data_IF_263231270920
#
_entry.id   IF_263231270920
#
_cell.length_a   1.000
_cell.length_b   1.000
_cell.length_c   1.000
_cell.angle_alpha   90.00
_cell.angle_beta   90.00
_cell.angle_gamma   90.00
#
_symmetry.space_group_name_H-M   'P 1'
#
loop_
_entity.id
_entity.type
_entity.pdbx_description
1 polymer ?
#
# COMPACT_ATOMS: atom_id res chain seq x y z
N UNK A 1 -31.93 27.30 -49.11
CA UNK A 1 -31.12 26.32 -48.55
C UNK A 1 -31.35 26.20 -46.72
N UNK A 2 -32.51 25.13 -46.64
CA UNK A 2 -33.02 24.85 -45.21
C UNK A 2 -33.83 23.52 -45.08
N UNK A 3 -33.81 22.28 -45.54
CA UNK A 3 -34.29 21.10 -45.44
C UNK A 3 -34.20 19.83 -43.88
N UNK A 4 -34.97 20.12 -43.17
CA UNK A 4 -34.61 19.22 -42.35
C UNK A 4 -35.54 17.60 -42.88
N UNK A 5 -34.89 16.84 -42.86
CA UNK A 5 -35.31 16.08 -43.50
C UNK A 5 -36.07 14.74 -42.09
N UNK A 6 -37.41 14.39 -42.06
CA UNK A 6 -37.67 13.16 -41.28
C UNK A 6 -36.86 12.07 -41.55
N UNK A 7 -36.68 11.17 -40.60
CA UNK A 7 -36.71 9.75 -40.74
C UNK A 7 -37.15 9.48 -39.32
N UNK A 8 -37.40 8.07 -39.82
CA UNK A 8 -38.43 7.07 -38.98
C UNK A 8 -37.66 6.06 -38.70
N UNK A 9 -37.03 5.22 -38.04
CA UNK A 9 -36.44 4.08 -37.86
C UNK A 9 -37.13 3.29 -36.23
N UNK A 10 -37.92 2.85 -36.35
CA UNK A 10 -38.62 1.41 -36.30
C UNK A 10 -37.76 1.57 -34.95
N UNK A 11 -38.97 0.19 -34.07
CA UNK A 11 -38.17 -0.65 -32.90
C UNK A 11 -37.82 -2.09 -33.22
N UNK A 12 -36.65 -2.34 -32.39
CA UNK A 12 -36.28 -4.13 -32.47
C UNK A 12 -35.99 -4.22 -31.20
N UNK A 13 -36.83 -5.19 -30.41
CA UNK A 13 -36.49 -5.62 -29.18
C UNK A 13 -35.31 -6.66 -29.01
N UNK A 14 -34.60 -6.47 -28.08
CA UNK A 14 -33.28 -7.15 -27.90
C UNK A 14 -33.49 -7.74 -26.67
N UNK A 15 -33.07 -9.07 -26.21
CA UNK A 15 -33.70 -9.42 -24.77
C UNK A 15 -32.48 -9.01 -24.25
N UNK A 16 -32.62 -8.43 -22.93
CA UNK A 16 -31.57 -8.27 -22.04
C UNK A 16 -31.33 -8.81 -21.01
N UNK A 17 -29.82 -9.47 -21.60
CA UNK A 17 -29.21 -10.03 -20.67
C UNK A 17 -27.89 -8.95 -20.16
N UNK A 18 -27.86 -8.51 -18.55
CA UNK A 18 -27.16 -7.93 -18.04
C UNK A 18 -25.13 -8.61 -18.40
N UNK A 19 -24.76 -7.71 -19.45
CA UNK A 19 -22.81 -8.26 -19.73
C UNK A 19 -22.58 -7.45 -18.95
N UNK A 20 -22.64 -8.71 -17.68
CA UNK A 20 -21.04 -8.29 -17.20
C UNK A 20 -19.83 -7.50 -17.68
N UNK A 21 -19.49 -6.59 -18.12
CA UNK A 21 -18.67 -5.34 -17.93
C UNK A 21 -17.03 -6.03 -17.09
N UNK A 22 -16.96 -7.11 -17.89
CA UNK A 22 -15.20 -7.42 -17.11
C UNK A 22 -14.39 -6.04 -17.87
N UNK A 23 -14.15 -5.22 -16.87
CA UNK A 23 -13.48 -4.48 -16.68
C UNK A 23 -11.89 -4.86 -16.41
N UNK A 24 -11.15 -5.08 -17.67
CA UNK A 24 -9.41 -4.98 -17.89
C UNK A 24 -9.03 -3.80 -17.22
N UNK A 25 -8.19 -3.70 -16.49
CA UNK A 25 -7.47 -2.33 -16.64
C UNK A 25 -5.75 -2.99 -16.16
N UNK A 26 -5.45 -2.48 -17.32
CA UNK A 26 -3.91 -2.23 -17.37
C UNK A 26 -2.80 -3.93 -17.47
N UNK A 27 -2.43 -4.18 -18.75
CA UNK A 27 -1.38 -5.08 -18.99
C UNK A 27 -0.09 -4.81 -17.82
N UNK A 28 0.09 -4.57 -16.77
CA UNK A 28 1.27 -4.48 -15.84
C UNK A 28 1.66 -5.70 -15.28
N UNK A 29 2.14 -6.60 -15.18
CA UNK A 29 2.45 -7.76 -13.98
C UNK A 29 2.52 -6.61 -12.22
N UNK A 30 1.28 -6.68 -11.63
CA UNK A 30 1.12 -6.10 -10.39
C UNK A 30 1.27 -7.45 -9.41
N UNK A 31 2.46 -7.41 -8.83
CA UNK A 31 2.40 -8.59 -7.94
C UNK A 31 2.12 -8.20 -6.37
N UNK A 32 0.49 -8.66 -6.80
CA UNK A 32 -0.74 -8.51 -5.59
C UNK A 32 -0.44 -9.42 -4.44
N UNK A 33 0.33 -9.23 -3.45
CA UNK A 33 -0.20 -10.05 -1.98
C UNK A 33 -0.38 -8.82 -1.25
N UNK A 34 -0.84 -8.24 -1.35
CA UNK A 34 -1.09 -6.87 -0.27
C UNK A 34 -2.92 -6.77 -0.60
N UNK A 35 -3.28 -6.62 -1.91
CA UNK A 35 -4.54 -6.37 -2.50
C UNK A 35 -4.87 -8.00 -1.67
N UNK A 36 -4.50 -9.18 -2.21
CA UNK A 36 -5.28 -10.62 -1.14
C UNK A 36 -4.83 -10.65 0.05
N UNK A 37 -4.11 -9.61 0.85
CA UNK A 37 -4.73 -9.67 1.83
C UNK A 37 -5.70 -8.98 2.38
N UNK A 38 -6.32 -7.70 1.89
CA UNK A 38 -6.80 -6.61 1.49
C UNK A 38 -8.19 -7.72 0.94
N UNK A 39 -8.73 -8.06 -0.21
CA UNK A 39 -9.39 -8.67 -0.42
C UNK A 39 -9.96 -10.27 0.52
N UNK A 40 -9.11 -10.73 0.95
CA UNK A 40 -9.22 -11.95 1.75
C UNK A 40 -10.09 -11.68 3.36
N UNK A 41 -8.99 -10.97 3.67
CA UNK A 41 -9.29 -10.27 4.91
C UNK A 41 -10.67 -8.91 5.70
N UNK A 42 -10.44 -8.32 4.83
CA UNK A 42 -11.41 -7.06 4.43
C UNK A 42 -12.43 -7.02 3.86
N UNK A 43 -12.97 -8.03 3.12
CA UNK A 43 -14.16 -8.13 2.43
C UNK A 43 -14.82 -9.57 2.61
N UNK A 44 -14.25 -10.78 2.89
CA UNK A 44 -14.58 -12.00 3.01
C UNK A 44 -14.84 -12.62 4.44
N UNK A 45 -15.73 -12.26 5.56
CA UNK A 45 -15.92 -13.38 6.37
C UNK A 45 -17.46 -13.94 5.91
N UNK A 46 -16.79 -14.95 5.03
CA UNK A 46 -18.02 -16.05 4.99
C UNK A 46 -17.06 -17.39 5.33
N UNK A 47 -17.57 -17.53 6.47
CA UNK A 47 -16.30 -19.44 6.92
C UNK A 47 -16.40 -20.36 5.80
N UNK A 48 -16.09 -21.42 5.81
CA UNK A 48 -15.66 -22.50 4.82
C UNK A 48 -14.18 -22.90 5.40
N UNK A 49 -13.76 -24.00 6.50
CA UNK A 49 -12.74 -24.50 6.26
C UNK A 49 -12.81 -25.47 4.98
N UNK A 50 -11.83 -25.46 4.56
CA UNK A 50 -11.03 -26.45 3.65
C UNK A 50 -9.51 -26.81 4.00
N UNK A 51 -9.52 -27.70 4.29
CA UNK A 51 -8.65 -29.12 4.68
C UNK A 51 -8.44 -29.77 3.51
N UNK A 52 -7.61 -29.43 2.55
CA UNK A 52 -7.56 -30.77 0.91
C UNK A 52 -5.69 -30.37 1.26
N UNK A 53 -5.03 -31.75 1.12
CA UNK A 53 -3.48 -31.92 0.99
C UNK A 53 -3.44 -31.53 -0.53
N UNK A 54 -2.44 -30.79 -0.32
CA UNK A 54 -1.45 -30.52 -1.59
C UNK A 54 0.47 -30.45 -1.45
N UNK A 55 1.37 -30.55 -2.01
CA UNK A 55 2.65 -30.80 -1.93
C UNK A 55 3.24 -29.77 -1.06
N UNK A 56 3.47 -29.64 0.59
CA UNK A 56 4.09 -29.61 0.96
C UNK A 56 4.38 -27.77 1.39
N UNK A 57 2.95 -27.06 1.20
CA UNK A 57 3.01 -25.55 1.14
C UNK A 57 4.14 -24.83 1.98
N UNK A 58 5.28 -23.79 1.90
CA UNK A 58 5.54 -23.38 2.92
C UNK A 58 5.26 -22.86 4.48
N UNK A 59 5.62 -23.16 5.29
CA UNK A 59 5.07 -23.02 6.37
C UNK A 59 5.37 -21.29 6.55
N UNK A 60 4.22 -20.48 7.48
CA UNK A 60 4.13 -19.06 7.48
C UNK A 60 5.06 -17.98 7.99
N UNK A 61 6.25 -18.97 8.65
CA UNK A 61 7.81 -19.06 8.73
C UNK A 61 8.60 -19.04 7.66
N UNK A 62 8.44 -19.90 6.75
CA UNK A 62 9.04 -19.78 5.53
C UNK A 62 8.69 -18.59 4.52
N UNK A 63 7.13 -18.58 4.25
CA UNK A 63 6.68 -17.80 3.36
C UNK A 63 7.11 -16.86 4.04
N UNK A 64 7.44 -15.80 5.10
CA UNK A 64 7.73 -14.73 5.60
C UNK A 64 9.24 -14.34 4.97
N UNK A 65 10.13 -15.58 5.26
CA UNK A 65 11.28 -15.58 4.96
C UNK A 65 11.79 -15.54 3.35
N UNK A 66 10.64 -15.83 2.57
CA UNK A 66 10.55 -15.59 1.19
C UNK A 66 10.34 -14.21 0.91
N UNK A 67 10.02 -13.03 1.88
CA UNK A 67 9.81 -11.79 1.41
C UNK A 67 11.03 -11.27 1.98
N UNK A 68 12.44 -11.65 2.12
CA UNK A 68 13.98 -11.56 2.67
C UNK A 68 14.73 -10.53 0.77
N UNK A 69 14.85 -9.86 0.84
CA UNK A 69 15.64 -9.47 -0.18
C UNK A 69 17.23 -8.69 0.01
N UNK A 70 17.92 -9.08 -0.69
CA UNK A 70 19.44 -8.81 -0.89
C UNK A 70 19.30 -6.94 -1.38
N UNK A 71 19.57 -5.94 -0.82
CA UNK A 71 19.37 -3.92 -1.03
C UNK A 71 20.43 -4.44 -2.36
N UNK A 72 19.90 -3.73 -3.20
CA UNK A 72 20.52 -2.86 -4.23
C UNK A 72 20.39 -1.06 -4.12
N UNK A 73 21.97 -0.36 -4.02
CA UNK A 73 21.97 0.99 -3.81
C UNK A 73 21.17 1.53 -4.88
N UNK A 74 21.20 0.67 -6.30
CA UNK A 74 20.72 1.29 -7.56
C UNK A 74 19.11 1.28 -7.19
N UNK A 75 18.45 0.61 -6.70
CA UNK A 75 16.80 0.77 -6.05
C UNK A 75 16.92 1.61 -5.41
N UNK A 76 17.78 1.79 -4.75
CA UNK A 76 17.42 3.24 -3.38
C UNK A 76 17.16 4.85 -4.03
N UNK A 77 18.41 4.46 -4.98
CA UNK A 77 18.66 5.67 -5.68
C UNK A 77 17.65 6.43 -6.56
N UNK A 78 16.45 4.87 -7.22
CA UNK A 78 15.50 5.31 -7.92
C UNK A 78 14.57 5.60 -7.40
N UNK A 79 14.53 4.83 -6.06
CA UNK A 79 13.01 4.54 -4.79
C UNK A 79 13.03 6.71 -4.78
N UNK A 80 14.36 7.14 -4.45
CA UNK A 80 14.47 8.23 -3.67
C UNK A 80 14.24 9.32 -4.74
N UNK A 81 14.77 9.27 -5.68
CA UNK A 81 14.41 10.20 -6.83
C UNK A 81 13.22 10.37 -7.60
N UNK A 82 12.59 8.97 -7.65
CA UNK A 82 10.94 8.95 -7.48
C UNK A 82 9.91 9.91 -6.48
N UNK A 83 10.22 9.23 -5.31
CA UNK A 83 9.45 10.22 -4.07
C UNK A 83 9.82 11.60 -4.46
N UNK A 84 11.14 12.11 -4.19
CA UNK A 84 11.09 13.64 -4.94
C UNK A 84 10.14 14.00 -5.58
N UNK A 85 9.83 13.58 -6.81
CA UNK A 85 9.59 14.04 -8.14
C UNK A 85 8.19 14.27 -7.74
N UNK A 86 7.29 13.14 -7.46
CA UNK A 86 6.14 12.82 -6.74
C UNK A 86 5.80 13.72 -5.67
N UNK A 87 6.70 14.00 -5.03
CA UNK A 87 6.36 15.24 -4.10
C UNK A 87 6.42 16.69 -4.46
N UNK A 88 6.83 16.47 -5.23
CA UNK A 88 7.47 17.95 -5.71
C UNK A 88 6.52 18.35 -7.00
N UNK A 89 5.61 17.67 -7.24
CA UNK A 89 4.37 18.07 -8.09
C UNK A 89 3.86 17.12 -9.59
N UNK A 90 5.32 16.13 -9.36
CA UNK A 90 5.31 15.52 -10.28
C UNK A 90 3.74 14.68 -11.13
N UNK A 91 3.55 14.03 -12.20
CA UNK A 91 2.77 13.33 -12.68
C UNK A 91 2.34 11.44 -11.74
N UNK A 92 1.67 10.81 -12.60
CA UNK A 92 1.41 9.72 -11.95
C UNK A 92 3.13 8.42 -12.06
N UNK A 93 3.45 8.87 -13.12
CA UNK A 93 4.69 8.37 -13.32
C UNK A 93 6.35 8.96 -13.18
N UNK A 94 5.81 10.02 -12.19
CA UNK A 94 7.02 10.42 -11.22
C UNK A 94 7.01 9.32 -9.68
N UNK A 95 6.24 8.84 -9.55
CA UNK A 95 5.42 7.87 -8.20
C UNK A 95 6.67 6.72 -8.86
N UNK A 96 7.45 5.71 -7.26
CA UNK A 96 7.74 4.25 -7.75
C UNK A 96 6.57 3.47 -7.96
N UNK A 97 6.84 2.42 -9.31
CA UNK A 97 5.61 1.33 -9.75
C UNK A 97 4.53 1.17 -8.30
N UNK A 98 5.24 0.68 -7.54
CA UNK A 98 4.43 0.49 -6.21
C UNK A 98 3.87 1.19 -5.86
N UNK A 99 3.71 2.86 -5.72
CA UNK A 99 2.47 4.32 -5.35
C UNK A 99 2.31 4.87 -6.41
N UNK A 100 2.25 4.24 -7.50
CA UNK A 100 1.28 4.24 -9.09
C UNK A 100 0.23 4.25 -8.71
N UNK A 101 -0.96 2.99 -8.14
CA UNK A 101 -1.91 2.96 -7.69
C UNK A 101 -2.86 4.23 -6.28
N UNK A 102 -1.82 4.67 -5.69
CA UNK A 102 -1.97 5.97 -4.80
C UNK A 102 -1.85 7.13 -5.30
N UNK A 103 -1.34 7.70 -6.19
CA UNK A 103 -1.22 8.35 -7.39
C UNK A 103 -2.65 9.34 -8.25
N UNK A 104 -3.35 8.13 -8.59
CA UNK A 104 -4.33 8.86 -9.08
C UNK A 104 -5.09 9.10 -7.83
N UNK A 105 -5.12 8.75 -6.35
CA UNK A 105 -6.15 8.95 -5.22
C UNK A 105 -5.06 10.15 -4.10
N UNK A 106 -4.65 9.86 -3.11
CA UNK A 106 -4.11 10.50 -2.09
C UNK A 106 -3.38 11.01 -2.33
N UNK A 107 -1.92 10.48 -3.11
CA UNK A 107 -0.82 11.24 -3.11
C UNK A 107 -1.06 11.82 -5.10
N UNK A 108 -2.15 12.37 -5.21
CA UNK A 108 -2.65 12.72 -6.20
C UNK A 108 -3.07 13.96 -5.56
N UNK A 109 -3.58 14.24 -4.33
CA UNK A 109 -3.97 15.39 -3.48
C UNK A 109 -3.08 15.99 -3.29
N UNK A 110 -2.81 17.42 -3.67
CA UNK A 110 -2.26 18.58 -3.53
C UNK A 110 -2.18 19.15 -2.36
N UNK A 111 -3.09 18.90 -1.42
CA UNK A 111 -3.09 19.53 0.27
C UNK A 111 -2.62 18.35 0.82
N UNK A 112 -2.70 16.83 0.71
CA UNK A 112 -2.03 16.02 1.15
C UNK A 112 -0.58 15.69 0.63
N UNK A 113 -0.40 15.96 -0.16
CA UNK A 113 1.10 15.73 -0.88
C UNK A 113 2.28 16.73 -0.29
N UNK A 114 1.54 18.33 0.00
CA UNK A 114 1.87 19.55 0.44
C UNK A 114 2.32 19.09 2.07
N UNK A 115 1.33 17.99 2.81
CA UNK A 115 2.02 17.45 4.07
C UNK A 115 2.69 16.38 4.61
N UNK A 116 3.38 15.93 3.27
CA UNK A 116 4.46 14.97 3.08
C UNK A 116 5.57 15.38 2.99
N UNK A 117 5.61 16.60 1.98
CA UNK A 117 6.48 17.39 1.63
C UNK A 117 6.90 18.18 2.59
N UNK A 118 6.03 19.03 3.49
CA UNK A 118 6.68 19.86 4.44
C UNK A 118 7.77 19.15 5.07
N UNK A 119 8.01 17.81 5.65
CA UNK A 119 8.69 16.84 6.33
C UNK A 119 10.32 17.26 5.60
N UNK A 120 10.45 17.60 4.29
CA UNK A 120 11.54 16.89 4.04
C UNK A 120 12.45 18.55 2.90
N UNK A 121 11.41 19.47 2.79
CA UNK A 121 12.56 20.89 2.77
C UNK A 121 10.85 21.83 1.53
N UNK A 122 11.59 23.04 1.59
CA UNK A 122 10.40 23.98 0.85
C UNK A 122 10.82 23.49 -0.96
N UNK A 123 11.89 22.87 -1.17
CA UNK A 123 12.02 22.45 -2.94
C UNK A 123 12.74 21.33 -3.16
N UNK A 124 12.09 20.99 -4.04
CA UNK A 124 12.91 20.04 -4.96
C UNK A 124 14.16 19.00 -4.71
N UNK A 125 15.15 19.80 -4.70
CA UNK A 125 16.55 19.53 -4.36
C UNK A 125 16.84 19.61 -3.31
N UNK A 126 15.97 20.26 -2.11
CA UNK A 126 16.03 20.18 -0.35
C UNK A 126 15.24 18.63 -0.46
N UNK A 127 14.34 17.92 -0.91
CA UNK A 127 13.18 17.42 -0.85
C UNK A 127 14.29 15.77 -1.62
N UNK A 128 15.01 16.09 -2.13
CA UNK A 128 15.82 15.17 -3.18
C UNK A 128 17.34 14.46 -2.04
N UNK A 129 17.85 15.79 -1.44
CA UNK A 129 19.16 15.41 -0.73
C UNK A 129 18.23 15.03 0.66
N UNK A 130 17.39 15.31 0.93
CA UNK A 130 16.79 14.89 2.40
C UNK A 130 16.47 13.38 2.37
N UNK A 131 16.05 12.99 1.04
CA UNK A 131 15.94 11.18 0.59
C UNK A 131 17.50 10.39 0.41
N UNK A 132 17.90 11.61 -0.49
CA UNK A 132 19.86 11.00 -0.47
C UNK A 132 20.51 10.62 0.39
N UNK A 133 20.19 11.37 1.81
CA UNK A 133 20.99 11.35 2.93
C UNK A 133 20.38 9.86 3.45
N UNK A 134 19.49 9.28 3.43
CA UNK A 134 19.25 7.97 3.78
C UNK A 134 18.59 8.29 5.34
N UNK A 135 18.46 9.01 6.18
CA UNK A 135 18.27 9.23 7.07
C UNK A 135 17.21 8.83 7.54
N UNK A 136 16.25 8.86 6.57
CA UNK A 136 14.97 8.30 6.92
C UNK A 136 14.88 6.60 6.58
N UNK A 137 15.35 6.32 5.62
CA UNK A 137 15.51 5.22 6.04
C UNK A 137 16.40 4.46 6.78
N UNK A 138 17.08 4.87 7.55
CA UNK A 138 17.76 4.55 8.44
C UNK A 138 17.03 4.47 9.76
N UNK A 139 16.45 5.82 10.07
CA UNK A 139 15.28 5.69 11.12
C UNK A 139 14.24 4.82 11.34
N UNK A 140 13.66 4.26 9.91
CA UNK A 140 12.80 3.18 9.87
C UNK A 140 13.32 1.88 10.13
N UNK A 141 14.60 1.70 9.62
CA UNK A 141 15.08 0.41 10.45
C UNK A 141 15.49 0.00 11.64
N UNK A 142 16.16 0.82 12.32
CA UNK A 142 16.09 1.56 13.46
C UNK A 142 14.58 1.28 14.68
N UNK A 143 13.69 1.35 13.73
CA UNK A 143 11.96 1.55 14.77
C UNK A 143 12.04 -0.14 14.66
N UNK A 144 12.40 -0.55 13.32
CA UNK A 144 11.65 -2.16 13.19
C UNK A 144 12.55 -3.41 14.26
N UNK A 145 14.11 -2.73 13.77
CA UNK A 145 15.34 -3.77 14.32
C UNK A 145 14.68 -3.83 15.88
N UNK A 146 14.35 -2.63 16.78
CA UNK A 146 14.00 -2.38 18.30
C UNK A 146 12.93 -3.34 18.21
N UNK A 147 11.75 -3.62 17.35
CA UNK A 147 10.92 -4.09 17.91
C UNK A 147 10.89 -5.86 17.27
N UNK A 148 12.84 -6.40 16.73
CA UNK A 148 13.07 -7.65 16.22
C UNK A 148 12.81 -7.83 14.94
N UNK A 149 12.19 -6.58 14.09
CA UNK A 149 11.76 -7.26 12.70
C UNK A 149 12.68 -6.13 11.76
N UNK A 150 12.72 -6.62 10.10
CA UNK A 150 13.84 -6.35 9.30
C UNK A 150 13.21 -4.90 8.63
N UNK A 151 14.35 -4.36 8.17
CA UNK A 151 13.53 -3.10 6.80
C UNK A 151 13.52 -3.92 5.79
N UNK A 152 14.61 -4.75 5.34
CA UNK A 152 14.90 -6.02 4.22
C UNK A 152 14.04 -7.20 4.39
N UNK A 153 12.60 -6.84 5.32
CA UNK A 153 11.73 -8.15 4.98
C UNK A 153 10.28 -7.38 4.67
N UNK A 154 10.28 -7.32 3.38
CA UNK A 154 8.83 -6.86 2.43
C UNK A 154 7.64 -7.25 3.40
N UNK A 155 7.58 -8.38 4.21
CA UNK A 155 6.62 -8.50 4.71
C UNK A 155 6.65 -7.76 6.11
N UNK A 156 7.71 -7.51 6.69
CA UNK A 156 7.78 -6.31 8.03
C UNK A 156 7.44 -4.95 7.65
N UNK A 157 7.97 -4.01 6.77
CA UNK A 157 7.20 -3.44 6.04
C UNK A 157 5.93 -3.31 5.91
N UNK A 158 5.66 -4.10 5.30
CA UNK A 158 4.04 -3.56 5.12
C UNK A 158 3.01 -3.57 6.10
N UNK A 159 3.32 -4.45 7.49
CA UNK A 159 2.97 -4.93 8.32
C UNK A 159 2.88 -3.62 9.05
N UNK A 160 4.14 -2.84 9.72
CA UNK A 160 4.56 -1.89 10.28
C UNK A 160 3.37 -1.05 9.50
N UNK A 161 3.16 -0.27 7.70
CA UNK A 161 2.53 0.79 7.01
C UNK A 161 1.53 0.00 7.53
N UNK A 162 0.74 -0.89 7.06
CA UNK A 162 -0.98 -1.22 7.74
C UNK A 162 -1.01 -0.24 9.30
N UNK A 163 -0.15 -0.65 10.14
CA UNK A 163 -0.18 -0.11 11.59
C UNK A 163 0.02 1.00 11.93
N UNK A 164 1.01 1.59 11.33
CA UNK A 164 1.08 3.15 11.44
C UNK A 164 -0.31 3.66 10.59
N UNK A 165 -0.72 3.79 9.61
CA UNK A 165 -2.09 3.57 9.13
C UNK A 165 -3.08 3.75 9.78
N UNK A 166 -3.28 2.50 9.99
CA UNK A 166 -4.44 2.16 11.05
C UNK A 166 -4.80 3.54 12.22
N UNK A 167 -2.96 3.25 13.42
CA UNK A 167 -3.19 4.39 14.00
C UNK A 167 -3.33 6.05 13.85
N UNK A 168 -2.60 6.10 12.55
CA UNK A 168 -3.19 7.39 12.31
C UNK A 168 -5.07 7.61 12.17
N UNK A 169 -5.47 6.69 11.47
CA UNK A 169 -6.70 6.50 10.95
C UNK A 169 -7.67 6.84 12.25
N UNK A 170 -7.67 5.64 13.29
CA UNK A 170 -8.49 5.82 14.01
C UNK A 170 -7.31 6.95 15.61
N UNK A 171 -6.68 7.75 15.53
CA UNK A 171 -6.52 8.59 15.98
C UNK A 171 -5.56 8.09 17.31
N UNK A 172 -5.14 6.92 17.27
CA UNK A 172 -4.70 6.21 18.54
C UNK A 172 -3.27 6.55 18.70
N UNK A 173 -2.99 7.35 19.96
CA UNK A 173 -1.29 7.03 20.49
C UNK A 173 -1.36 6.56 21.74
N UNK A 174 -1.68 5.61 21.78
CA UNK A 174 -1.85 4.77 22.68
C UNK A 174 -0.44 3.50 22.03
N UNK A 175 0.41 2.58 22.65
CA UNK A 175 1.36 1.63 22.57
C UNK A 175 0.71 0.48 21.50
N UNK A 176 1.45 -0.10 20.17
CA UNK A 176 0.91 -1.07 19.78
C UNK A 176 0.81 -2.22 20.45
N UNK A 177 -0.59 -2.84 20.85
CA UNK A 177 -0.57 -4.36 21.05
C UNK A 177 0.58 -5.00 21.29
N UNK A 178 0.98 -5.93 22.41
CA UNK A 178 1.99 -7.01 22.35
C UNK A 178 1.24 -7.71 21.29
N UNK A 179 1.77 -8.46 20.35
CA UNK A 179 1.69 -9.75 19.29
C UNK A 179 0.98 -9.03 18.61
N UNK A 180 0.35 -8.17 18.49
CA UNK A 180 -0.25 -7.50 17.17
C UNK A 180 0.81 -7.39 15.42
N UNK A 181 2.15 -6.90 15.65
CA UNK A 181 2.54 -6.62 14.50
C UNK A 181 2.65 -8.46 14.42
N UNK A 182 3.28 -9.25 15.03
CA UNK A 182 3.51 -10.79 14.77
C UNK A 182 2.04 -11.45 13.94
N UNK A 183 1.05 -11.11 14.56
CA UNK A 183 0.01 -11.48 14.20
C UNK A 183 -0.61 -11.08 13.01
N UNK A 184 -0.46 -9.46 12.35
CA UNK A 184 -0.73 -8.85 11.18
C UNK A 184 0.27 -9.66 9.80
N UNK A 185 1.54 -9.62 9.91
CA UNK A 185 2.44 -10.62 9.48
C UNK A 185 2.35 -12.15 9.73
N UNK A 186 1.43 -12.43 10.24
CA UNK A 186 1.01 -14.14 10.12
C UNK A 186 -0.30 -14.33 9.07
N UNK A 187 -0.99 -13.13 9.26
CA UNK A 187 -2.06 -12.88 8.57
C UNK A 187 -1.78 -12.60 6.94
N UNK A 188 -0.58 -11.92 6.91
CA UNK A 188 -0.03 -11.77 5.59
C UNK A 188 0.62 -13.23 5.20
N UNK A 189 1.15 -13.83 5.56
CA UNK A 189 1.82 -15.02 5.29
C UNK A 189 0.86 -16.12 4.93
N UNK A 190 -0.19 -16.16 5.41
CA UNK A 190 -1.41 -16.93 4.81
C UNK A 190 -2.23 -16.39 3.91
N UNK A 191 -2.61 -15.14 4.07
CA UNK A 191 -3.13 -14.99 3.00
C UNK A 191 -1.91 -15.02 1.47
N UNK A 192 -0.83 -14.69 1.84
CA UNK A 192 -0.17 -15.15 0.50
C UNK A 192 -0.05 -16.78 0.04
N UNK A 193 -0.34 -17.51 1.11
CA UNK A 193 -0.23 -19.11 1.22
C UNK A 193 -1.21 -19.04 0.29
N UNK A 194 -2.08 -18.67 0.95
CA UNK A 194 -4.00 -19.31 0.20
C UNK A 194 -3.80 -18.96 -1.35
N UNK A 195 -2.88 -18.33 -2.17
CA UNK A 195 -3.00 -17.83 -3.27
C UNK A 195 -2.08 -18.67 -4.14
N UNK A 196 -1.25 -19.32 -3.59
CA UNK A 196 -0.25 -20.60 -3.93
C UNK A 196 0.93 -19.68 -4.43
N UNK A 197 1.71 -20.99 -5.35
CA UNK A 197 3.33 -20.49 -5.50
C UNK A 197 3.10 -19.49 -6.96
N UNK A 198 2.76 -18.97 -7.40
CA UNK A 198 2.31 -17.55 -8.80
C UNK A 198 2.48 -16.30 -7.93
N UNK A 199 2.59 -15.85 -6.66
CA UNK A 199 2.33 -14.66 -6.37
C UNK A 199 3.16 -14.57 -5.56
N UNK A 200 4.34 -15.74 -4.96
CA UNK A 200 5.74 -15.48 -4.50
C UNK A 200 6.90 -15.50 -5.41
N UNK A 201 6.96 -16.72 -5.85
CA UNK A 201 8.06 -17.23 -6.65
C UNK A 201 8.50 -15.70 -7.64
N UNK A 202 7.48 -15.24 -8.29
CA UNK A 202 7.70 -13.59 -9.19
C UNK A 202 8.35 -12.58 -8.46
N UNK A 203 8.37 -12.65 -7.41
CA UNK A 203 8.81 -10.96 -6.87
C UNK A 203 10.47 -11.02 -6.79
N UNK A 204 11.07 -10.45 -7.82
CA UNK A 204 12.86 -10.59 -7.30
C UNK A 204 12.61 -9.44 -6.53
N UNK A 205 14.19 -9.54 -5.76
CA UNK A 205 14.42 -8.56 -4.83
C UNK A 205 14.50 -7.24 -4.97
N UNK A 206 14.59 -6.75 -6.46
CA UNK A 206 14.75 -5.56 -6.77
C UNK A 206 13.16 -5.15 -6.49
N UNK A 207 11.98 -5.96 -6.94
CA UNK A 207 10.63 -5.25 -6.81
C UNK A 207 9.95 -5.45 -5.01
N UNK A 208 10.79 -6.42 -4.75
CA UNK A 208 10.59 -5.89 -3.04
C UNK A 208 10.90 -5.25 -2.17
N UNK A 209 12.55 -4.83 -2.72
CA UNK A 209 12.94 -3.88 -2.11
C UNK A 209 12.56 -2.47 -2.93
N UNK A 210 11.93 -1.98 -3.57
CA UNK A 210 11.44 -0.86 -4.28
C UNK A 210 10.24 -0.64 -3.52
N UNK A 211 9.50 -1.53 -3.68
CA UNK A 211 7.93 -1.42 -2.85
C UNK A 211 8.25 -1.10 -1.16
N UNK A 212 9.11 -2.05 -0.56
CA UNK A 212 9.54 -2.07 0.84
C UNK A 212 10.15 -0.58 1.03
N UNK A 213 10.76 0.21 0.34
CA UNK A 213 11.64 1.55 0.42
C UNK A 213 10.49 2.45 0.06
N UNK A 214 9.37 2.24 -0.40
CA UNK A 214 8.63 3.09 -0.99
C UNK A 214 7.41 3.59 0.45
N UNK A 215 7.09 2.17 0.31
CA UNK A 215 6.20 2.06 1.75
C UNK A 215 6.74 3.13 3.10
N UNK A 216 8.31 2.42 3.58
CA UNK A 216 8.94 2.61 4.38
C UNK A 216 9.03 4.38 4.50
N UNK A 217 9.42 4.70 3.64
CA UNK A 217 9.33 6.24 3.25
C UNK A 217 8.12 7.02 3.08
N UNK A 218 7.06 6.47 2.77
CA UNK A 218 5.47 6.86 2.70
C UNK A 218 5.00 6.92 4.36
N UNK A 219 5.52 5.80 5.11
CA UNK A 219 5.21 5.54 6.56
C UNK A 219 5.54 7.06 7.63
N UNK A 220 7.02 6.92 7.29
CA UNK A 220 7.58 8.14 7.79
C UNK A 220 7.69 9.41 7.54
N UNK A 221 7.20 9.74 6.46
CA UNK A 221 6.53 10.88 6.24
C UNK A 221 5.40 11.01 6.98
N UNK A 222 4.39 9.81 6.17
CA UNK A 222 2.65 9.93 7.50
C UNK A 222 2.76 10.43 8.66
N UNK A 223 3.91 9.75 9.43
CA UNK A 223 4.26 9.64 11.05
C UNK A 223 4.64 10.62 11.22
N UNK A 224 5.67 11.50 10.63
CA UNK A 224 6.52 13.32 11.03
C UNK A 224 5.19 13.40 10.89
N UNK A 225 4.28 13.88 9.61
CA UNK A 225 3.53 15.12 9.56
C UNK A 225 1.88 14.67 10.78
N UNK A 226 1.60 13.58 10.80
CA UNK A 226 1.10 12.91 11.76
C UNK A 226 1.22 13.80 13.43
N UNK A 227 2.45 13.80 13.50
CA UNK A 227 2.92 13.95 14.95
C UNK A 227 3.13 15.28 14.88
N UNK A 228 3.18 16.63 14.12
CA UNK A 228 3.07 17.98 13.97
C UNK A 228 2.19 18.42 13.61
N UNK A 229 1.14 17.78 12.92
CA UNK A 229 -0.13 18.35 12.30
C UNK A 229 -1.12 19.01 13.65
N UNK A 230 -1.57 20.28 12.99
CA UNK A 230 -2.43 20.98 13.67
C UNK A 230 -3.95 20.71 13.45
N UNK A 231 -5.27 21.09 13.99
CA UNK A 231 -6.22 20.00 13.82
C UNK A 231 -7.34 19.98 12.11
N UNK A 232 -6.82 21.12 11.55
CA UNK A 232 -6.94 20.96 9.78
C UNK A 232 -6.00 20.38 9.35
N UNK A 233 -4.92 20.39 9.50
CA UNK A 233 -3.95 19.38 8.97
C UNK A 233 -4.17 17.79 9.16
N UNK A 234 -4.29 17.88 10.41
CA UNK A 234 -4.83 15.95 10.69
C UNK A 234 -6.12 15.63 10.36
N UNK A 235 -6.79 16.40 10.22
CA UNK A 235 -8.06 15.83 8.89
C UNK A 235 -7.40 15.92 7.61
N UNK A 236 -7.16 16.48 6.98
CA UNK A 236 -6.40 16.51 5.65
C UNK A 236 -5.24 15.07 5.33
N UNK A 237 -4.52 14.70 6.61
CA UNK A 237 -3.86 13.72 6.54
C UNK A 237 -4.96 12.11 6.13
N UNK A 238 -5.54 11.99 7.75
CA UNK A 238 -6.57 11.10 7.76
C UNK A 238 -7.24 10.86 6.03
N UNK A 239 -7.93 11.80 6.27
CA UNK A 239 -8.13 11.71 4.63
C UNK A 239 -7.68 11.25 3.52
N UNK A 240 -6.40 11.58 3.39
CA UNK A 240 -5.34 11.52 2.37
C UNK A 240 -5.06 9.64 2.83
N UNK A 241 -4.87 9.50 4.17
CA UNK A 241 -4.53 8.16 4.64
C UNK A 241 -5.46 6.61 4.15
N UNK A 242 -6.88 7.61 4.70
CA UNK A 242 -8.09 6.33 4.05
C UNK A 242 -8.27 6.47 2.37
N UNK A 243 -8.05 7.31 1.61
CA UNK A 243 -7.67 7.35 0.23
C UNK A 243 -6.57 6.27 -0.37
N UNK A 244 -5.59 6.37 0.54
CA UNK A 244 -4.43 5.42 0.30
C UNK A 244 -4.33 4.72 0.67
N UNK A 245 -5.10 4.03 1.63
CA UNK A 245 -5.57 2.63 2.03
C UNK A 245 -6.57 1.94 1.31
N UNK A 246 -7.34 2.75 0.84
CA UNK A 246 -8.63 2.67 -0.34
C UNK A 246 -8.15 1.98 -1.54
N UNK A 247 -7.26 2.83 -1.85
CA UNK A 247 -6.22 2.17 -3.69
C UNK A 247 -5.50 1.46 -3.15
N UNK A 248 -5.43 0.68 -2.03
CA UNK A 248 -4.82 -1.18 -1.80
C UNK A 248 -5.92 -1.78 -1.69
N UNK A 249 -7.22 -1.41 -1.62
CA UNK A 249 -8.21 -1.98 -1.53
C UNK A 249 -8.63 -2.15 0.33
N UNK A 250 -8.29 -1.64 1.48
CA UNK A 250 -7.66 -1.98 3.02
C UNK A 250 -8.63 -0.91 3.14
N UNK A 251 -9.52 -1.37 4.15
CA UNK A 251 -10.53 -0.17 5.39
C UNK A 251 -9.95 -0.64 6.54
N UNK A 252 -9.05 0.25 6.86
CA UNK A 252 -8.56 0.39 8.13
C UNK A 252 -9.52 1.05 9.41
N UNK A 253 -10.48 1.68 8.91
CA UNK A 253 -11.84 2.38 9.60
C UNK A 253 -12.37 1.73 10.03
N UNK A 254 -12.80 0.77 9.87
CA UNK A 254 -13.53 -0.79 9.86
C UNK A 254 -13.18 -1.87 10.85
N UNK A 255 -11.78 -1.46 11.60
CA UNK A 255 -10.76 -2.49 12.08
C UNK A 255 -10.32 -1.93 13.30
N UNK A 256 -10.57 -2.80 14.23
CA UNK A 256 -9.47 -2.68 15.75
C UNK A 256 -8.45 -3.26 15.52
N UNK A 257 -6.95 -2.96 16.10
CA UNK A 257 -6.32 -3.71 16.04
C UNK A 257 -5.96 -4.14 17.52
N UNK A 258 -5.53 -5.35 17.48
CA UNK A 258 -5.65 -6.60 18.63
C UNK A 258 -4.47 -6.83 18.82
N UNK A 259 -3.88 -7.77 19.79
CA UNK A 259 -3.06 -8.86 19.88
C UNK A 259 -2.85 -10.01 18.96
N UNK A 260 -4.55 -10.56 18.40
CA UNK A 260 -4.46 -11.35 17.18
C UNK A 260 -4.73 -10.47 16.00
N UNK A 261 -4.14 -9.36 15.53
CA UNK A 261 -4.02 -8.83 14.48
C UNK A 261 -5.74 -7.71 14.50
N UNK A 262 -5.47 -7.21 13.22
CA UNK A 262 -7.00 -6.52 12.37
C UNK A 262 -7.86 -7.47 13.21
N UNK A 263 -9.27 -6.83 13.57
CA UNK A 263 -10.22 -7.89 13.73
C UNK A 263 -11.65 -5.95 13.95
N UNK A 264 -13.04 -6.55 13.21
CA UNK A 264 -13.85 -5.90 13.07
C UNK A 264 -14.66 -5.97 14.57
#
# INVERSE_FOLDING_TARGET
>A
MRSRLAFVIAAAAAVSTPAVHAQTIGDMPYINAVDAWAQTHLLRHRGGDAEDEADAAPGPAQTLAMLEFDPAAAVTREVNRRMAAGLAGGGEDAWPASLQPLAAGALGDPAFRRLLAAELGANPEEMQAAFDSGRLQAAYADVLARAGYSAHNMGDVHAAFLIYAWAILNQRTAPIPPGAFEAVRGTMADAIRQRGDQGLAALDDREMQATSESLALLTMLMVAAWKDAAPGEARVLRDGVAQACAGLGVDLRGVSLTAAGFRR
#
